data_IF_351958333003
#
_entry.id   IF_351958333003
#
_cell.length_a   1.000
_cell.length_b   1.000
_cell.length_c   1.000
_cell.angle_alpha   90.00
_cell.angle_beta   90.00
_cell.angle_gamma   90.00
#
_symmetry.space_group_name_H-M   'P 1'
#
loop_
_entity.id
_entity.type
_entity.pdbx_description
1 polymer ?
#
# COMPACT_ATOMS: atom_id res chain seq x y z
N UNK A 1 -5.40 -22.38 5.01
CA UNK A 1 -4.42 -21.82 5.02
C UNK A 1 -4.47 -20.58 4.66
N UNK A 2 -3.72 -19.72 5.01
CA UNK A 2 -3.54 -18.59 4.66
C UNK A 2 -2.43 -18.41 3.64
N UNK A 3 -3.13 -18.15 2.38
CA UNK A 3 -2.33 -17.82 1.48
C UNK A 3 -1.40 -16.77 1.09
N UNK A 4 -0.23 -16.24 1.06
CA UNK A 4 0.76 -15.67 1.47
C UNK A 4 1.25 -15.03 -0.08
N UNK A 5 0.94 -13.87 -0.58
CA UNK A 5 1.47 -13.23 -1.74
C UNK A 5 2.71 -12.38 -1.70
N UNK A 6 3.99 -12.82 -2.86
CA UNK A 6 4.80 -11.31 -2.51
C UNK A 6 4.37 -10.19 -3.65
N UNK A 7 4.72 -8.60 -3.16
CA UNK A 7 3.96 -7.73 -3.53
C UNK A 7 5.84 -7.05 -3.39
N UNK A 8 5.98 -5.88 -4.48
CA UNK A 8 6.95 -4.99 -4.30
C UNK A 8 6.21 -3.61 -4.56
N UNK A 9 6.85 -2.58 -3.96
CA UNK A 9 6.19 -1.54 -3.33
C UNK A 9 7.56 -0.75 -3.44
N UNK A 10 7.93 0.36 -4.47
CA UNK A 10 8.78 1.19 -4.45
C UNK A 10 10.12 0.73 -4.42
N UNK A 11 10.37 -0.44 -5.14
CA UNK A 11 11.56 -1.44 -4.93
C UNK A 11 11.98 -2.30 -3.82
N UNK A 12 11.01 -2.40 -2.81
CA UNK A 12 10.98 -3.08 -1.49
C UNK A 12 9.94 -4.35 -1.66
N UNK A 13 10.66 -5.98 -1.39
CA UNK A 13 9.87 -6.56 -1.42
C UNK A 13 9.27 -7.05 -0.17
N UNK A 14 8.07 -7.40 0.17
CA UNK A 14 7.04 -7.51 0.61
C UNK A 14 6.57 -8.77 0.75
N UNK A 15 5.91 -9.69 1.68
CA UNK A 15 5.17 -11.02 2.16
C UNK A 15 3.86 -10.39 2.81
N UNK A 16 2.90 -10.55 1.84
CA UNK A 16 1.48 -10.38 2.37
C UNK A 16 0.38 -11.35 2.07
N UNK A 17 -0.72 -11.06 3.26
CA UNK A 17 -1.17 -12.14 3.38
C UNK A 17 -2.56 -11.93 1.99
N UNK A 18 -2.94 -13.52 1.39
CA UNK A 18 -4.02 -12.71 0.30
C UNK A 18 -5.30 -11.77 0.82
N UNK A 19 -5.64 -11.68 1.89
CA UNK A 19 -6.97 -10.81 2.28
C UNK A 19 -6.31 -9.40 2.66
N UNK A 20 -5.35 -9.19 2.81
CA UNK A 20 -4.87 -8.02 3.12
C UNK A 20 -3.95 -7.50 1.94
N UNK A 21 -3.77 -8.25 1.00
CA UNK A 21 -3.43 -7.99 -0.64
C UNK A 21 -4.35 -7.38 -1.42
N UNK A 22 -5.77 -7.74 -0.93
CA UNK A 22 -6.73 -7.44 -1.86
C UNK A 22 -7.32 -6.27 -1.28
N UNK A 23 -7.23 -5.92 0.05
CA UNK A 23 -7.54 -4.62 0.50
C UNK A 23 -6.55 -3.35 0.19
N UNK A 24 -5.21 -3.62 0.05
CA UNK A 24 -4.16 -2.96 -0.40
C UNK A 24 -4.33 -2.77 -1.47
N UNK A 25 -4.32 -3.63 -2.48
CA UNK A 25 -4.80 -3.37 -4.22
C UNK A 25 -6.21 -2.33 -4.54
N UNK A 26 -6.76 -2.37 -3.78
CA UNK A 26 -8.43 -1.79 -3.79
C UNK A 26 -8.27 0.19 -2.90
N UNK A 27 -7.60 -0.12 -2.52
CA UNK A 27 -6.53 1.21 -1.56
C UNK A 27 -5.79 1.92 -2.80
N UNK A 28 -4.80 1.32 -3.24
CA UNK A 28 -3.77 1.84 -4.43
C UNK A 28 -4.65 2.15 -5.35
N UNK A 29 -5.61 1.20 -5.75
CA UNK A 29 -6.29 1.40 -7.18
C UNK A 29 -7.43 2.55 -7.42
N UNK A 30 -8.09 2.73 -6.04
CA UNK A 30 -8.80 3.93 -5.69
C UNK A 30 -7.93 5.39 -5.55
N UNK A 31 -6.83 5.45 -4.98
CA UNK A 31 -5.64 6.17 -5.22
C UNK A 31 -5.01 6.66 -6.62
N UNK A 32 -5.01 5.90 -7.29
CA UNK A 32 -4.82 5.52 -9.05
C UNK A 32 -5.38 6.66 -9.50
N UNK A 33 -7.10 6.06 -9.49
CA UNK A 33 -8.27 6.97 -9.68
C UNK A 33 -8.35 8.58 -9.48
N UNK A 34 -8.22 8.76 -8.01
CA UNK A 34 -8.11 10.18 -8.05
C UNK A 34 -7.40 10.65 -8.57
N UNK A 35 -5.95 10.75 -9.14
CA UNK A 35 -5.03 10.99 -10.05
C UNK A 35 -5.03 10.58 -11.76
N UNK A 36 -5.97 10.35 -11.91
CA UNK A 36 -6.15 9.59 -13.43
C UNK A 36 -6.27 10.74 -14.35
N UNK A 37 -6.26 12.00 -13.72
CA UNK A 37 -6.59 13.07 -15.01
C UNK A 37 -5.13 14.27 -14.72
N UNK A 38 -4.60 13.97 -13.99
CA UNK A 38 -3.51 15.00 -13.26
C UNK A 38 -2.09 14.27 -14.13
N UNK A 39 -1.65 15.91 -14.80
CA UNK A 39 -0.70 15.58 -15.74
C UNK A 39 0.91 15.39 -14.25
N UNK A 40 1.54 14.49 -14.64
CA UNK A 40 2.45 14.15 -13.30
C UNK A 40 2.05 12.90 -11.94
N UNK A 41 0.67 12.31 -12.59
CA UNK A 41 -0.13 11.72 -11.23
C UNK A 41 1.12 10.30 -11.23
N UNK A 42 2.16 9.71 -12.06
CA UNK A 42 2.76 8.63 -12.12
C UNK A 42 3.50 8.71 -10.96
N UNK A 43 4.47 10.07 -10.78
CA UNK A 43 5.06 10.92 -10.09
C UNK A 43 4.68 10.70 -8.40
N UNK A 44 3.62 11.07 -8.17
CA UNK A 44 2.67 11.25 -6.90
C UNK A 44 2.23 9.74 -6.76
N UNK A 45 1.81 8.91 -6.98
CA UNK A 45 1.86 7.87 -7.07
C UNK A 45 3.11 6.97 -6.47
N UNK A 46 4.19 6.72 -7.37
CA UNK A 46 5.25 6.72 -7.14
C UNK A 46 5.89 6.89 -5.67
N UNK A 47 5.64 8.23 -5.12
CA UNK A 47 5.88 8.62 -4.02
C UNK A 47 5.26 8.35 -2.74
N UNK A 48 3.83 8.23 -3.09
CA UNK A 48 2.51 6.96 -2.11
C UNK A 48 3.31 5.69 -1.93
N UNK A 49 3.22 5.04 -3.07
CA UNK A 49 3.85 3.74 -2.77
C UNK A 49 5.52 3.76 -2.09
N UNK A 50 6.34 4.38 -2.34
CA UNK A 50 7.67 4.77 -1.42
C UNK A 50 6.87 5.25 0.27
N UNK A 51 5.81 5.87 -0.01
CA UNK A 51 5.50 6.19 2.32
C UNK A 51 4.97 4.71 2.40
N UNK A 52 4.27 4.36 1.93
CA UNK A 52 3.65 2.66 2.10
C UNK A 52 4.12 1.76 2.53
N UNK A 53 5.73 1.88 1.71
CA UNK A 53 6.72 1.25 1.93
C UNK A 53 7.45 0.80 2.78
N UNK A 54 7.57 2.43 3.40
CA UNK A 54 8.16 2.77 4.85
C UNK A 54 7.69 2.73 5.58
N UNK A 55 5.80 3.06 5.76
CA UNK A 55 5.42 2.57 6.63
C UNK A 55 5.26 1.33 7.18
N UNK A 56 5.29 0.25 6.50
CA UNK A 56 5.53 -1.51 6.47
C UNK A 56 6.62 -1.49 7.03
N UNK A 57 7.63 -1.39 6.19
CA UNK A 57 9.26 -1.26 6.79
C UNK A 57 9.45 -0.98 8.39
N UNK A 58 8.73 -0.29 9.01
CA UNK A 58 8.60 0.40 10.33
C UNK A 58 7.71 0.06 11.05
N UNK A 59 7.04 -0.79 10.57
CA UNK A 59 6.03 -2.13 11.39
C UNK A 59 6.28 -3.42 11.25
N UNK A 60 7.34 -3.94 10.53
CA UNK A 60 7.51 -5.03 10.54
C UNK A 60 8.86 -5.23 11.66
N UNK A 61 8.17 -6.23 12.33
CA UNK A 61 9.43 -6.53 13.48
C UNK A 61 10.89 -7.41 12.83
N UNK A 62 10.94 -7.71 11.13
CA UNK A 62 12.10 -8.82 10.84
C UNK A 62 11.19 -8.54 9.19
N UNK A 63 12.22 -9.18 8.03
CA UNK A 63 11.76 -8.64 6.60
C UNK A 63 11.11 -9.90 6.06
N UNK A 64 10.70 -11.27 7.34
CA UNK A 64 10.43 -12.56 7.02
C UNK A 64 8.70 -12.09 7.77
N UNK A 65 8.65 -11.41 8.12
CA UNK A 65 7.12 -11.16 8.85
C UNK A 65 5.98 -10.64 7.46
N UNK A 66 5.05 -11.49 7.87
CA UNK A 66 3.71 -11.45 6.94
C UNK A 66 2.52 -10.09 7.57
N UNK A 67 2.42 -9.26 6.65
CA UNK A 67 1.96 -8.40 6.24
C UNK A 67 0.44 -8.58 6.27
N UNK A 68 -0.16 -8.43 7.52
CA UNK A 68 -1.44 -9.01 7.66
C UNK A 68 -2.58 -7.56 7.58
N UNK A 69 -3.95 -7.77 7.17
CA UNK A 69 -5.14 -6.75 7.55
C UNK A 69 -4.89 -5.97 8.23
N UNK A 70 -4.17 -6.22 9.38
CA UNK A 70 -3.87 -4.86 10.66
C UNK A 70 -2.92 -4.46 10.42
N UNK A 71 -1.66 -4.65 9.67
CA UNK A 71 -0.84 -3.56 9.44
C UNK A 71 -1.05 -2.87 8.15
N UNK A 72 -2.12 -3.18 7.27
CA UNK A 72 -2.79 -2.58 6.21
C UNK A 72 -3.67 -1.34 6.71
N UNK A 73 -4.50 -1.74 7.40
CA UNK A 73 -5.41 -0.88 8.10
C UNK A 73 -4.96 0.37 9.12
N UNK A 74 -3.99 -0.18 9.30
CA UNK A 74 -2.88 0.99 9.85
C UNK A 74 -2.55 1.79 9.10
N UNK A 75 -1.80 1.14 8.13
CA UNK A 75 -0.96 2.25 6.91
C UNK A 75 -1.85 2.88 5.96
N UNK A 76 -3.50 2.28 6.51
CA UNK A 76 -4.51 2.89 5.52
C UNK A 76 -4.57 4.25 6.10
N UNK A 77 -5.02 4.17 7.54
CA UNK A 77 -5.41 5.04 8.92
C UNK A 77 -4.41 6.25 8.76
N UNK A 78 -2.99 6.25 8.69
CA UNK A 78 -1.85 7.00 8.04
C UNK A 78 -2.07 7.56 7.06
N UNK A 79 -2.28 7.06 6.01
CA UNK A 79 -2.24 7.37 4.73
C UNK A 79 -3.24 8.43 4.37
N UNK A 80 -4.70 7.84 4.99
CA UNK A 80 -5.60 8.41 4.92
C UNK A 80 -6.80 8.01 3.79
N UNK A 81 -8.09 8.29 3.33
CA UNK A 81 -9.09 7.51 2.60
C UNK A 81 -8.44 8.03 1.22
N UNK A 82 -8.71 7.10 0.42
CA UNK A 82 -8.54 7.97 -1.31
C UNK A 82 -9.31 8.42 -1.86
N UNK A 83 -10.22 8.43 -0.74
CA UNK A 83 -11.58 10.11 -1.18
C UNK A 83 -10.99 11.33 -0.74
N UNK A 84 -9.63 11.31 0.45
CA UNK A 84 -8.99 12.25 0.78
C UNK A 84 -7.78 13.15 -0.39
N UNK A 85 -7.92 12.52 -1.44
CA UNK A 85 -6.89 12.44 -2.41
C UNK A 85 -7.56 13.10 -3.84
N UNK A 86 -9.13 13.37 -3.19
CA UNK A 86 -9.60 13.52 -4.88
C UNK A 86 -9.25 15.08 -5.03
N UNK A 87 -8.93 15.78 -5.92
CA UNK A 87 -8.11 17.02 -5.81
C UNK A 87 -9.88 17.73 -7.12
#
# INVERSE_FOLDING_TARGET
>A
MNKTVNINLANMLFHIDEEAYNIMRRYLESVKRSFANTPGSDEIIADIEARIAELFHDKLENERQVITKKEVDEVIAIMGQPEDYMV
#
